data_IF_033938290548
#
_entry.id   IF_033938290548
#
_cell.length_a   1.000
_cell.length_b   1.000
_cell.length_c   1.000
_cell.angle_alpha   90.00
_cell.angle_beta   90.00
_cell.angle_gamma   90.00
#
_symmetry.space_group_name_H-M   'P 1'
#
loop_
_entity.id
_entity.type
_entity.pdbx_description
1 polymer ?
#
# COMPACT_ATOMS: atom_id res chain seq x y z
N UNK A 1 -9.99 12.15 -22.27
CA UNK A 1 -10.41 10.37 -21.70
C UNK A 1 -9.53 10.75 -20.44
N UNK A 2 -10.31 10.15 -19.84
CA UNK A 2 -9.53 9.52 -18.36
C UNK A 2 -9.06 8.30 -18.33
N UNK A 3 -7.90 7.94 -18.19
CA UNK A 3 -6.71 6.72 -18.32
C UNK A 3 -7.00 6.07 -16.50
N UNK A 4 -7.36 5.06 -16.61
CA UNK A 4 -7.63 4.45 -15.27
C UNK A 4 -6.37 3.37 -15.26
N UNK A 5 -5.45 3.34 -14.06
CA UNK A 5 -4.21 2.05 -13.94
C UNK A 5 -5.25 0.98 -12.91
N UNK A 6 -5.15 -0.05 -13.30
CA UNK A 6 -5.59 -1.32 -13.05
C UNK A 6 -4.57 -2.68 -12.55
N UNK A 7 -3.82 -2.78 -11.90
CA UNK A 7 -2.87 -3.53 -10.85
C UNK A 7 -3.10 -4.84 -10.11
N UNK A 8 -4.38 -4.65 -9.70
CA UNK A 8 -4.90 -5.83 -9.11
C UNK A 8 -6.31 -6.33 -9.39
N UNK A 9 -6.51 -7.29 -8.66
CA UNK A 9 -8.37 -7.37 -9.05
C UNK A 9 -9.07 -7.20 -7.73
N UNK A 10 -8.45 -5.96 -6.79
CA UNK A 10 -9.01 -5.47 -5.74
C UNK A 10 -9.40 -3.96 -6.47
N UNK A 11 -8.10 -3.47 -6.77
CA UNK A 11 -8.78 -2.41 -7.78
C UNK A 11 -9.45 -2.43 -9.09
N UNK A 12 -9.33 -3.37 -10.06
CA UNK A 12 -10.18 -4.00 -10.77
C UNK A 12 -11.83 -3.24 -9.98
N UNK A 13 -11.87 -4.10 -9.22
CA UNK A 13 -13.71 -4.58 -7.89
C UNK A 13 -13.79 -2.84 -7.75
N UNK A 14 -12.83 -2.28 -7.17
CA UNK A 14 -13.08 -0.62 -6.37
C UNK A 14 -13.53 0.06 -7.93
N UNK A 15 -12.33 0.23 -9.02
CA UNK A 15 -12.55 1.26 -9.65
C UNK A 15 -14.14 0.77 -10.85
N UNK A 16 -14.29 -0.45 -11.14
CA UNK A 16 -15.51 -0.53 -11.86
C UNK A 16 -16.71 -0.03 -10.81
N UNK A 17 -16.28 -0.45 -9.55
CA UNK A 17 -17.58 0.56 -8.55
C UNK A 17 -17.75 1.76 -8.81
N UNK A 18 -16.44 2.80 -8.61
CA UNK A 18 -16.67 3.71 -8.87
C UNK A 18 -17.11 4.54 -10.24
N UNK A 19 -17.00 3.70 -11.22
CA UNK A 19 -17.06 4.65 -12.42
C UNK A 19 -17.92 3.79 -13.08
N UNK A 20 -18.79 2.66 -13.29
CA UNK A 20 -20.20 2.28 -13.59
C UNK A 20 -21.03 3.46 -13.81
N UNK A 21 -21.53 4.14 -12.58
CA UNK A 21 -22.92 4.98 -12.23
C UNK A 21 -22.07 6.23 -13.38
N UNK A 22 -21.24 6.70 -13.81
CA UNK A 22 -20.71 7.65 -14.27
C UNK A 22 -20.35 7.60 -15.75
N UNK A 23 -20.10 6.44 -16.14
CA UNK A 23 -19.44 5.85 -17.75
C UNK A 23 -20.46 6.79 -18.67
N UNK A 24 -21.20 7.62 -18.62
CA UNK A 24 -21.92 8.22 -19.59
C UNK A 24 -21.40 9.76 -19.38
N UNK A 25 -20.89 9.89 -18.18
CA UNK A 25 -20.66 11.63 -18.12
C UNK A 25 -19.13 11.69 -18.28
N UNK A 26 -18.21 10.78 -18.45
CA UNK A 26 -17.00 11.12 -18.85
C UNK A 26 -16.31 9.11 -19.58
N UNK A 27 -15.45 9.64 -20.85
CA UNK A 27 -14.91 8.39 -21.29
C UNK A 27 -13.67 7.96 -20.69
N UNK A 28 -13.62 6.73 -20.27
CA UNK A 28 -12.61 5.76 -19.66
C UNK A 28 -12.28 5.06 -20.80
N UNK A 29 -10.66 4.90 -20.08
CA UNK A 29 -9.76 3.48 -21.06
C UNK A 29 -8.86 3.38 -19.31
N UNK A 30 -9.01 2.00 -19.34
CA UNK A 30 -8.53 1.06 -18.22
C UNK A 30 -7.07 0.54 -19.06
N UNK A 31 -5.97 0.74 -18.29
CA UNK A 31 -4.60 0.26 -18.36
C UNK A 31 -4.64 -0.93 -17.42
N UNK A 32 -4.52 -2.16 -17.79
CA UNK A 32 -4.14 -3.96 -16.48
C UNK A 32 -3.16 -3.99 -17.10
N UNK A 33 -2.21 -4.87 -15.97
CA UNK A 33 -1.73 -5.56 -15.80
C UNK A 33 -2.39 -6.81 -15.58
N UNK A 34 -3.63 -7.05 -15.03
CA UNK A 34 -4.04 -8.35 -14.92
C UNK A 34 -4.87 -8.74 -15.70
N UNK A 35 -4.71 -9.99 -16.83
CA UNK A 35 -5.16 -10.39 -17.89
C UNK A 35 -6.86 -10.68 -17.75
N UNK A 36 -7.37 -10.80 -16.39
CA UNK A 36 -8.62 -10.99 -15.87
C UNK A 36 -9.06 -9.80 -15.73
N UNK A 37 -8.63 -8.81 -15.07
CA UNK A 37 -9.27 -7.50 -15.05
C UNK A 37 -9.98 -7.49 -16.43
N UNK A 38 -8.93 -6.98 -17.62
CA UNK A 38 -9.40 -6.57 -18.89
C UNK A 38 -10.09 -7.25 -19.40
N UNK A 39 -10.22 -8.66 -19.43
CA UNK A 39 -11.11 -9.37 -20.02
C UNK A 39 -12.83 -9.16 -19.77
N UNK A 40 -12.29 -8.79 -18.26
CA UNK A 40 -14.12 -8.98 -17.50
C UNK A 40 -14.84 -7.06 -17.44
N UNK A 41 -13.25 -6.41 -18.17
CA UNK A 41 -13.69 -4.77 -18.24
C UNK A 41 -13.83 -4.60 -19.75
N UNK A 42 -13.86 -5.81 -20.71
CA UNK A 42 -13.97 -5.90 -21.89
C UNK A 42 -15.87 -6.40 -22.07
N UNK A 43 -15.84 -7.79 -21.41
CA UNK A 43 -16.65 -8.11 -21.17
C UNK A 43 -18.46 -7.51 -20.91
N UNK A 44 -17.85 -6.11 -19.92
CA UNK A 44 -19.09 -5.24 -19.42
C UNK A 44 -18.92 -3.85 -20.39
N UNK A 45 -18.42 -3.65 -21.42
CA UNK A 45 -18.35 -2.53 -22.56
C UNK A 45 -17.05 -1.60 -22.43
N UNK A 46 -16.59 -1.85 -21.17
CA UNK A 46 -15.37 -0.87 -21.38
C UNK A 46 -14.47 -0.97 -21.69
N UNK A 47 -13.47 -0.07 -22.53
CA UNK A 47 -12.16 -0.17 -23.34
C UNK A 47 -10.73 -0.68 -22.22
N UNK A 48 -10.45 -1.05 -22.60
CA UNK A 48 -9.51 -1.62 -21.70
C UNK A 48 -8.05 -2.25 -22.39
N UNK A 49 -6.91 -1.75 -21.81
CA UNK A 49 -5.66 -2.27 -22.59
C UNK A 49 -4.98 -3.03 -21.48
N UNK A 50 -4.70 -3.96 -22.14
CA UNK A 50 -3.17 -5.27 -21.30
C UNK A 50 -2.37 -4.90 -21.27
N UNK A 51 -1.42 -4.97 -20.37
CA UNK A 51 -0.30 -4.98 -20.51
C UNK A 51 0.35 -6.20 -20.24
N UNK A 52 1.50 -7.17 -21.25
CA UNK A 52 2.28 -7.80 -21.23
C UNK A 52 3.44 -6.99 -21.59
N UNK A 53 4.49 -8.02 -21.15
CA UNK A 53 5.84 -8.27 -21.44
C UNK A 53 6.52 -8.62 -23.05
N UNK A 54 5.97 -7.81 -23.58
CA UNK A 54 6.85 -8.09 -25.24
C UNK A 54 8.13 -7.73 -25.18
N UNK A 55 8.59 -8.73 -25.56
CA UNK A 55 10.52 -8.03 -25.48
C UNK A 55 10.84 -6.89 -26.26
N UNK A 56 10.40 -6.54 -27.73
CA UNK A 56 10.55 -5.11 -28.34
C UNK A 56 9.94 -4.39 -27.64
N UNK A 57 8.58 -3.65 -27.22
CA UNK A 57 8.70 -2.83 -26.42
C UNK A 57 9.44 -2.51 -25.34
N UNK A 58 9.99 -3.51 -24.83
CA UNK A 58 10.68 -3.26 -23.13
C UNK A 58 12.01 -2.81 -23.94
N UNK A 59 13.14 -3.30 -25.01
CA UNK A 59 14.48 -3.09 -24.96
C UNK A 59 13.72 -1.97 -25.63
N UNK A 60 13.01 -1.15 -26.35
CA UNK A 60 13.37 0.56 -26.10
C UNK A 60 13.26 1.16 -25.40
N UNK A 61 12.28 0.57 -23.91
CA UNK A 61 12.30 2.02 -23.17
C UNK A 61 13.18 1.55 -21.84
N UNK A 62 14.25 0.62 -21.83
CA UNK A 62 14.97 0.27 -20.90
C UNK A 62 15.62 0.89 -19.94
N UNK A 63 16.58 2.25 -20.56
CA UNK A 63 17.21 3.47 -20.33
C UNK A 63 16.18 4.13 -19.61
N UNK A 64 15.18 4.42 -20.38
CA UNK A 64 13.91 5.79 -19.41
C UNK A 64 13.18 5.12 -18.64
N UNK A 65 13.20 3.26 -18.37
CA UNK A 65 12.61 2.56 -17.02
C UNK A 65 13.31 3.28 -15.63
N UNK A 66 14.98 3.61 -15.83
CA UNK A 66 15.11 3.89 -14.62
C UNK A 66 14.72 5.36 -14.13
N UNK A 67 14.56 6.20 -15.11
CA UNK A 67 13.76 7.26 -14.08
C UNK A 67 12.54 7.15 -13.35
N UNK A 68 11.82 6.33 -13.63
CA UNK A 68 10.57 5.64 -13.27
C UNK A 68 10.80 5.76 -11.43
N UNK A 69 12.07 5.30 -11.42
CA UNK A 69 12.56 4.93 -9.87
C UNK A 69 11.71 3.80 -9.68
N UNK A 70 11.71 2.73 -10.19
CA UNK A 70 11.03 1.91 -9.89
C UNK A 70 11.76 0.64 -8.83
N UNK A 71 12.49 0.91 -8.45
CA UNK A 71 13.63 0.14 -7.63
C UNK A 71 12.79 0.47 -6.42
N UNK A 72 12.26 1.50 -5.62
CA UNK A 72 11.24 1.58 -5.14
C UNK A 72 9.82 1.15 -4.95
N UNK A 73 9.85 0.18 -6.05
CA UNK A 73 8.34 0.00 -5.55
C UNK A 73 8.40 -1.49 -5.16
N UNK A 74 6.91 -1.44 -4.37
CA UNK A 74 6.31 -2.57 -3.14
C UNK A 74 7.16 -3.69 -3.14
N UNK A 75 6.89 -4.36 -4.89
CA UNK A 75 7.33 -5.45 -5.45
C UNK A 75 8.86 -5.90 -5.25
N UNK A 76 9.17 -4.66 -5.50
CA UNK A 76 11.01 -5.13 -5.56
C UNK A 76 11.14 -4.86 -3.31
N UNK A 77 10.57 -3.53 -2.85
CA UNK A 77 11.03 -3.68 -1.52
C UNK A 77 10.34 -5.12 -0.36
N UNK A 78 9.59 -5.51 -1.10
CA UNK A 78 9.20 -7.22 -0.92
C UNK A 78 9.46 -8.11 -1.31
N UNK A 79 10.54 -8.16 -1.86
CA UNK A 79 11.08 -9.32 -2.35
C UNK A 79 10.15 -10.18 -3.49
N UNK A 80 9.37 -9.68 -3.87
CA UNK A 80 8.16 -10.04 -4.93
C UNK A 80 8.57 -9.93 -6.08
N UNK A 81 9.73 -9.37 -6.56
CA UNK A 81 10.16 -9.06 -7.84
C UNK A 81 11.48 -8.64 -7.93
N UNK A 82 12.40 -9.66 -8.63
CA UNK A 82 13.68 -8.72 -8.65
C UNK A 82 13.90 -7.84 -9.51
N UNK A 83 15.13 -7.19 -9.55
CA UNK A 83 15.48 -5.51 -10.35
C UNK A 83 15.33 -5.48 -11.65
N UNK A 84 15.98 -6.67 -12.33
CA UNK A 84 16.26 -6.83 -13.64
C UNK A 84 14.79 -7.29 -14.66
N UNK A 85 13.92 -8.05 -13.35
CA UNK A 85 12.64 -8.32 -13.99
C UNK A 85 11.82 -6.84 -13.63
N UNK A 86 12.11 -6.72 -13.13
CA UNK A 86 11.33 -4.57 -12.83
C UNK A 86 11.00 -3.81 -13.78
N UNK A 87 12.74 -3.90 -13.88
CA UNK A 87 13.30 -2.93 -14.85
C UNK A 87 12.41 -3.24 -16.12
N UNK A 88 12.43 -4.56 -16.56
CA UNK A 88 11.54 -5.03 -17.99
C UNK A 88 10.26 -4.35 -18.17
N UNK A 89 9.53 -4.79 -16.58
CA UNK A 89 8.17 -4.53 -16.18
C UNK A 89 8.06 -3.08 -16.09
N UNK A 90 9.20 -2.45 -16.44
CA UNK A 90 8.61 -0.93 -15.74
C UNK A 90 8.55 -0.16 -17.54
N UNK A 91 10.03 -1.18 -18.17
CA UNK A 91 9.78 -0.18 -19.65
C UNK A 91 8.57 -0.82 -20.73
N UNK A 92 7.62 -2.25 -20.24
CA UNK A 92 6.98 -2.63 -21.04
C UNK A 92 5.40 -1.57 -20.44
N UNK A 93 5.32 -1.50 -19.27
CA UNK A 93 4.39 -0.39 -19.06
C UNK A 93 4.49 0.92 -19.11
N UNK A 94 5.61 1.16 -19.61
CA UNK A 94 5.96 2.73 -19.72
C UNK A 94 5.86 2.54 -21.49
N UNK A 95 5.91 1.63 -22.51
CA UNK A 95 6.19 1.69 -23.26
C UNK A 95 4.49 1.72 -24.22
N UNK A 96 3.74 0.95 -23.16
CA UNK A 96 2.49 0.88 -23.77
C UNK A 96 1.39 1.67 -23.25
N UNK A 97 1.77 2.53 -22.07
CA UNK A 97 0.83 4.36 -21.40
C UNK A 97 1.69 4.92 -22.83
N UNK A 98 3.09 5.19 -22.94
CA UNK A 98 3.36 6.15 -23.95
C UNK A 98 2.90 5.96 -25.41
N UNK A 99 2.89 4.79 -26.07
CA UNK A 99 1.38 4.01 -26.86
C UNK A 99 0.17 4.83 -26.92
N UNK A 100 -0.66 4.80 -25.64
CA UNK A 100 -1.86 5.29 -26.04
C UNK A 100 -1.97 6.80 -25.42
N UNK A 101 -1.00 7.08 -25.12
CA UNK A 101 -0.63 8.74 -25.14
C UNK A 101 -0.36 9.23 -26.55
N UNK A 102 0.42 8.40 -27.37
CA UNK A 102 0.24 8.93 -28.92
C UNK A 102 -0.90 8.84 -29.11
N UNK A 103 -1.80 8.05 -29.78
CA UNK A 103 -3.62 7.31 -30.00
C UNK A 103 -4.27 8.40 -28.90
N UNK A 104 -4.51 8.81 -27.72
CA UNK A 104 -5.35 9.58 -27.37
C UNK A 104 -4.83 10.75 -26.20
N UNK A 105 -5.84 11.71 -26.79
CA UNK A 105 -5.89 13.08 -25.46
C UNK A 105 -6.07 12.15 -24.37
N UNK A 106 -5.14 12.52 -23.31
CA UNK A 106 -5.96 11.84 -21.63
C UNK A 106 -5.63 13.35 -21.12
N UNK A 107 -6.40 13.38 -20.39
CA UNK A 107 -7.13 14.72 -19.42
C UNK A 107 -6.38 14.56 -18.20
N UNK A 108 -7.36 13.24 -17.50
CA UNK A 108 -6.31 12.71 -16.61
C UNK A 108 -6.16 11.42 -16.07
N UNK A 109 -5.39 11.17 -15.29
CA UNK A 109 -4.93 9.64 -14.60
C UNK A 109 -5.62 9.10 -13.18
N UNK A 110 -6.68 8.10 -13.15
CA UNK A 110 -6.60 7.70 -11.72
C UNK A 110 -5.66 6.79 -11.74
N UNK A 111 -5.36 6.65 -10.73
CA UNK A 111 -4.53 5.56 -9.54
C UNK A 111 -4.75 5.11 -8.12
N UNK A 112 -4.85 4.15 -7.63
CA UNK A 112 -4.87 3.54 -6.10
C UNK A 112 -3.00 3.74 -5.46
N UNK A 113 -3.00 4.56 -4.54
CA UNK A 113 -1.45 4.66 -3.86
C UNK A 113 -0.52 5.03 -4.83
N UNK A 114 -0.40 4.24 -5.70
CA UNK A 114 0.75 4.76 -7.25
C UNK A 114 2.22 4.49 -6.46
N UNK A 115 2.42 3.38 -5.65
CA UNK A 115 3.88 3.10 -5.00
C UNK A 115 4.29 1.82 -5.98
N UNK A 116 3.57 1.24 -6.51
CA UNK A 116 3.29 -0.02 -7.40
C UNK A 116 4.28 0.34 -8.36
N UNK A 117 4.71 -0.77 -8.79
CA UNK A 117 5.60 -0.77 -9.93
C UNK A 117 5.02 0.36 -11.41
N UNK A 118 3.42 -0.27 -11.84
CA UNK A 118 2.99 0.50 -12.61
C UNK A 118 2.75 1.78 -12.30
N UNK A 119 2.00 1.93 -11.14
CA UNK A 119 2.19 3.22 -10.60
C UNK A 119 2.93 4.36 -11.20
N UNK A 120 4.36 3.86 -9.96
CA UNK A 120 5.26 4.61 -10.82
C UNK A 120 5.47 5.06 -11.67
N UNK A 121 5.60 4.01 -12.60
CA UNK A 121 5.65 4.80 -14.07
C UNK A 121 4.39 5.46 -14.07
N UNK A 122 3.37 5.16 -14.63
CA UNK A 122 1.85 6.19 -14.76
C UNK A 122 2.34 7.23 -14.39
N UNK A 123 2.93 7.66 -12.91
CA UNK A 123 3.06 8.82 -11.95
C UNK A 123 4.21 9.59 -12.76
N UNK A 124 5.27 8.88 -12.83
CA UNK A 124 6.48 9.45 -13.66
C UNK A 124 5.97 10.00 -15.49
N UNK A 125 5.43 9.53 -16.40
CA UNK A 125 4.49 10.03 -17.47
C UNK A 125 3.89 10.89 -17.35
N UNK A 126 2.78 10.95 -16.16
CA UNK A 126 2.48 12.18 -16.11
C UNK A 126 2.87 13.58 -15.72
N UNK A 127 4.20 13.21 -15.15
CA UNK A 127 5.05 14.48 -14.50
C UNK A 127 5.60 15.21 -15.81
N UNK A 128 6.29 14.06 -16.51
CA UNK A 128 6.73 14.81 -17.70
C UNK A 128 6.05 15.13 -18.80
N UNK A 129 4.87 14.85 -18.95
CA UNK A 129 3.71 15.04 -20.00
C UNK A 129 2.61 16.35 -19.34
N UNK A 130 2.51 16.41 -18.07
CA UNK A 130 1.61 17.45 -17.35
C UNK A 130 0.19 16.88 -17.44
N UNK A 131 0.22 15.26 -17.49
CA UNK A 131 -1.26 14.91 -17.32
C UNK A 131 -1.53 15.24 -15.80
N UNK A 132 -2.74 15.65 -15.98
CA UNK A 132 -3.68 15.79 -14.50
C UNK A 132 -3.61 14.11 -13.64
N UNK A 133 -3.04 13.88 -12.43
CA UNK A 133 -3.25 12.74 -11.63
C UNK A 133 -4.35 13.32 -10.39
N UNK A 134 -5.04 11.61 -10.15
CA UNK A 134 -6.01 11.68 -9.24
C UNK A 134 -5.19 10.33 -8.35
N UNK A 135 -4.59 10.59 -7.01
CA UNK A 135 -4.73 9.18 -6.67
C UNK A 135 -5.32 8.46 -5.32
N UNK A 136 -5.60 7.65 -5.14
CA UNK A 136 -6.75 7.25 -4.44
C UNK A 136 -6.37 6.34 -3.11
N UNK A 137 -6.59 6.29 -2.12
CA UNK A 137 -6.00 5.17 -0.89
C UNK A 137 -7.51 5.16 -0.27
N UNK A 138 -7.53 3.99 0.74
CA UNK A 138 -8.55 3.95 1.49
C UNK A 138 -8.50 5.19 2.62
N UNK A 139 -9.67 5.51 3.21
CA UNK A 139 -9.57 6.51 4.19
C UNK A 139 -9.84 5.66 5.78
N UNK A 140 -8.71 6.15 6.52
CA UNK A 140 -8.77 6.01 7.99
C UNK A 140 -10.40 6.20 8.88
N UNK A 141 -11.16 7.12 8.03
CA UNK A 141 -12.68 7.54 8.49
C UNK A 141 -13.58 7.06 7.40
N UNK A 142 -14.85 6.31 8.44
CA UNK A 142 -15.74 5.77 7.75
C UNK A 142 -16.42 6.02 6.48
N UNK A 143 -17.16 5.85 5.82
CA UNK A 143 -17.55 6.37 4.46
C UNK A 143 -17.25 7.37 3.94
N UNK A 144 -15.49 7.65 3.82
CA UNK A 144 -14.59 8.32 2.91
C UNK A 144 -13.67 7.89 2.08
N UNK A 145 -13.20 8.93 1.23
CA UNK A 145 -11.74 8.16 0.15
C UNK A 145 -11.26 9.21 0.38
N UNK A 146 -9.79 8.69 0.56
CA UNK A 146 -8.76 10.16 0.13
C UNK A 146 -8.35 9.94 -1.26
N UNK A 147 -8.63 11.09 -1.48
CA UNK A 147 -7.96 11.51 -3.27
C UNK A 147 -7.26 12.66 -2.80
N UNK A 148 -5.67 12.31 -3.64
CA UNK A 148 -5.07 13.55 -3.71
C UNK A 148 -4.32 13.71 -4.85
N UNK A 149 -3.47 15.03 -5.37
CA UNK A 149 -3.18 15.33 -6.96
C UNK A 149 -1.78 14.93 -7.03
N UNK A 150 -1.02 14.92 -5.84
CA UNK A 150 0.20 14.46 -5.53
C UNK A 150 0.83 13.07 -5.37
N UNK A 151 0.09 12.35 -4.10
CA UNK A 151 0.59 10.92 -3.79
C UNK A 151 -0.62 10.47 -2.76
N UNK A 152 -0.50 9.64 -2.02
CA UNK A 152 -1.05 9.47 -0.59
C UNK A 152 -0.34 9.12 0.70
N UNK A 153 -0.87 9.41 1.94
CA UNK A 153 0.05 9.09 3.35
C UNK A 153 1.07 10.08 3.22
N UNK A 154 2.20 9.69 3.58
CA UNK A 154 3.52 10.75 3.03
C UNK A 154 3.83 11.39 2.13
N UNK A 155 3.09 10.82 0.98
CA UNK A 155 2.97 11.39 -0.31
C UNK A 155 2.19 12.05 -0.32
N UNK A 156 1.21 12.77 0.32
CA UNK A 156 0.01 13.37 -0.13
C UNK A 156 0.57 15.07 -0.24
N UNK A 157 -0.27 16.13 -0.48
CA UNK A 157 -0.27 17.61 -0.44
C UNK A 157 -0.04 17.86 0.95
N UNK A 158 -1.21 17.10 1.85
CA UNK A 158 -0.90 17.29 3.24
C UNK A 158 0.30 17.08 3.76
N UNK A 159 0.57 15.83 3.86
CA UNK A 159 2.07 15.26 4.07
C UNK A 159 3.56 16.10 3.96
N UNK A 160 3.45 16.25 2.81
CA UNK A 160 4.41 17.53 2.33
C UNK A 160 4.55 19.20 2.88
N UNK A 161 2.44 19.64 3.65
CA UNK A 161 2.11 20.73 3.61
C UNK A 161 1.02 20.42 4.50
N UNK A 162 1.37 20.49 6.14
CA UNK A 162 0.22 20.38 6.53
C UNK A 162 -0.64 21.58 7.10
N UNK A 163 0.33 22.95 7.33
CA UNK A 163 -0.65 24.18 7.33
C UNK A 163 -1.30 24.57 6.53
N UNK A 164 -1.50 23.33 5.20
CA UNK A 164 -3.13 23.73 4.29
C UNK A 164 -4.19 23.36 5.07
N UNK A 165 -4.13 22.48 6.43
CA UNK A 165 -5.57 22.30 7.47
C UNK A 165 -5.64 23.57 8.11
N UNK A 166 -4.45 24.26 8.11
CA UNK A 166 -4.82 26.07 8.99
C UNK A 166 -6.01 26.65 8.61
N UNK A 167 -5.97 26.64 7.06
CA UNK A 167 -6.67 27.49 5.85
C UNK A 167 -8.42 26.74 5.98
N UNK A 168 -8.64 25.46 6.83
CA UNK A 168 -9.59 25.30 6.53
C UNK A 168 -10.75 25.77 7.67
N UNK A 169 -12.19 26.35 7.45
CA UNK A 169 -12.62 26.06 8.63
C UNK A 169 -13.17 25.05 9.81
N UNK A 170 -12.61 25.49 10.41
CA UNK A 170 -13.28 24.25 11.56
C UNK A 170 -14.91 23.73 11.60
N UNK A 171 -15.29 23.05 12.26
CA UNK A 171 -16.81 22.67 12.29
C UNK A 171 -17.23 23.18 13.47
N UNK A 172 -18.19 23.79 13.35
CA UNK A 172 -18.96 23.87 14.67
C UNK A 172 -18.79 22.80 16.00
N UNK A 173 -19.09 23.25 17.04
CA UNK A 173 -18.91 22.37 18.44
C UNK A 173 -20.00 21.02 17.90
N UNK A 174 -20.88 21.57 17.92
CA UNK A 174 -21.95 20.00 17.79
C UNK A 174 -22.17 19.61 16.45
N UNK A 175 -21.45 19.62 15.23
CA UNK A 175 -21.03 18.76 14.45
C UNK A 175 -19.81 18.77 14.47
N UNK A 176 -18.80 18.66 15.52
CA UNK A 176 -18.07 18.16 15.70
C UNK A 176 -18.47 16.88 16.74
N UNK A 177 -18.83 16.98 17.81
CA UNK A 177 -19.77 16.31 18.89
C UNK A 177 -20.42 14.94 18.00
N UNK A 178 -21.31 15.52 16.95
CA UNK A 178 -22.41 14.87 16.82
C UNK A 178 -21.37 13.94 15.36
N UNK A 179 -20.25 14.12 14.96
CA UNK A 179 -19.26 13.37 13.95
C UNK A 179 -18.53 12.24 15.18
N UNK A 180 -18.32 12.67 16.13
CA UNK A 180 -17.27 12.21 17.34
C UNK A 180 -17.98 11.01 17.48
N UNK A 181 -19.59 11.16 18.24
CA UNK A 181 -20.51 10.03 18.16
C UNK A 181 -20.82 8.99 17.36
N UNK A 182 -20.79 9.47 16.25
CA UNK A 182 -20.65 8.51 14.44
C UNK A 182 -19.28 7.53 14.63
N UNK A 183 -18.40 8.46 15.16
CA UNK A 183 -17.11 8.31 14.97
C UNK A 183 -16.71 6.74 15.84
N UNK A 184 -17.51 7.56 17.60
CA UNK A 184 -16.99 5.82 18.13
C UNK A 184 -17.71 5.25 18.11
N UNK A 185 -18.80 5.16 17.81
CA UNK A 185 -19.94 4.03 17.55
C UNK A 185 -19.36 3.27 16.37
N UNK A 186 -19.19 3.65 15.64
CA UNK A 186 -18.14 2.85 14.69
C UNK A 186 -17.44 2.06 14.69
N UNK A 187 -16.05 2.61 15.45
CA UNK A 187 -15.00 1.81 16.40
C UNK A 187 -15.05 1.22 17.18
N UNK A 188 -16.39 0.88 18.15
CA UNK A 188 -16.53 0.20 19.12
C UNK A 188 -17.25 -1.46 18.71
N UNK A 189 -17.81 -1.30 17.02
CA UNK A 189 -17.75 -2.36 16.19
C UNK A 189 -16.36 -3.06 16.06
N UNK A 190 -16.34 -4.45 15.87
CA UNK A 190 -15.46 -4.95 15.33
C UNK A 190 -14.85 -4.69 14.22
N UNK A 191 -13.80 -4.06 13.95
CA UNK A 191 -13.54 -3.63 12.56
C UNK A 191 -13.84 -4.95 11.66
N UNK A 192 -14.32 -4.30 10.22
CA UNK A 192 -15.15 -4.96 9.19
C UNK A 192 -13.81 -5.76 8.74
N UNK A 193 -13.03 -6.83 9.09
CA UNK A 193 -12.35 -7.57 8.48
C UNK A 193 -12.94 -7.66 6.99
N UNK A 194 -11.89 -7.38 5.76
CA UNK A 194 -12.16 -7.39 4.48
C UNK A 194 -12.17 -9.02 4.67
N UNK A 195 -13.51 -9.73 4.58
CA UNK A 195 -13.72 -11.44 4.55
C UNK A 195 -13.31 -11.76 2.85
N UNK A 196 -12.73 -12.40 2.74
CA UNK A 196 -11.66 -13.11 1.17
C UNK A 196 -12.21 -13.66 1.20
N UNK A 197 -13.45 -14.00 0.10
CA UNK A 197 -14.49 -14.67 0.01
C UNK A 197 -13.42 -15.86 -0.84
N UNK A 198 -14.26 -17.06 -0.97
CA UNK A 198 -13.87 -18.44 -1.89
C UNK A 198 -13.55 -17.65 -3.21
N UNK A 199 -14.96 -16.89 -3.92
CA UNK A 199 -15.12 -16.56 -5.39
C UNK A 199 -13.53 -14.90 -5.17
N UNK A 200 -12.94 -14.80 -4.38
CA UNK A 200 -12.30 -13.72 -4.51
C UNK A 200 -10.50 -14.71 -4.59
N UNK A 201 -10.37 -15.15 -4.08
CA UNK A 201 -9.25 -16.83 -3.95
C UNK A 201 -9.07 -16.99 -4.96
N UNK A 202 -10.30 -17.89 -5.93
CA UNK A 202 -10.71 -18.12 -7.12
C UNK A 202 -10.46 -17.18 -8.13
N UNK A 203 -11.16 -15.83 -8.53
CA UNK A 203 -10.52 -15.19 -9.22
C UNK A 203 -8.71 -14.89 -9.04
N UNK A 204 -8.48 -14.54 -8.29
CA UNK A 204 -6.78 -14.10 -7.84
C UNK A 204 -6.17 -15.54 -8.62
N UNK A 205 -6.46 -16.65 -8.39
CA UNK A 205 -5.81 -17.84 -9.05
C UNK A 205 -5.91 -17.64 -10.49
N UNK A 206 -6.82 -17.65 -10.79
CA UNK A 206 -7.42 -18.10 -12.37
C UNK A 206 -6.56 -16.40 -12.96
N UNK A 207 -6.47 -15.44 -12.23
CA UNK A 207 -5.85 -14.37 -13.00
C UNK A 207 -4.64 -14.26 -12.96
N UNK A 208 -3.51 -14.93 -12.09
CA UNK A 208 -2.49 -15.65 -11.99
C UNK A 208 -2.34 -16.75 -12.61
N UNK A 209 -2.96 -17.44 -12.87
CA UNK A 209 -2.52 -18.69 -14.07
C UNK A 209 -2.83 -18.20 -15.43
N UNK A 210 -3.48 -17.00 -15.69
CA UNK A 210 -3.22 -16.58 -16.96
C UNK A 210 -1.91 -15.16 -17.53
N UNK A 211 -1.44 -14.91 -16.25
CA UNK A 211 -0.41 -14.38 -16.37
C UNK A 211 0.43 -15.29 -17.21
N UNK A 212 0.52 -16.50 -17.10
CA UNK A 212 1.52 -17.32 -17.66
C UNK A 212 1.34 -17.02 -19.15
N UNK A 213 0.99 -17.75 -20.01
CA UNK A 213 0.73 -17.41 -21.46
C UNK A 213 0.70 -16.28 -21.82
N UNK A 214 -0.38 -15.36 -21.68
CA UNK A 214 -0.14 -13.99 -21.90
C UNK A 214 1.23 -13.13 -21.57
N UNK A 215 1.91 -13.94 -20.24
CA UNK A 215 3.15 -12.58 -20.53
C UNK A 215 2.85 -11.78 -19.60
N UNK A 216 2.08 -11.37 -18.51
CA UNK A 216 1.97 -10.90 -17.66
C UNK A 216 2.61 -9.98 -17.06
N UNK A 217 2.86 -8.47 -16.97
CA UNK A 217 4.02 -7.49 -16.72
C UNK A 217 3.89 -7.64 -14.86
N UNK A 218 4.37 -7.30 -14.49
CA UNK A 218 4.28 -7.14 -12.86
C UNK A 218 4.21 -8.87 -11.91
N UNK A 219 4.17 -9.82 -12.42
CA UNK A 219 3.99 -10.94 -12.04
C UNK A 219 4.90 -11.21 -10.70
N UNK A 220 4.46 -11.58 -9.83
CA UNK A 220 4.84 -12.09 -8.31
C UNK A 220 5.97 -13.12 -8.22
N UNK A 221 6.65 -13.59 -7.95
CA UNK A 221 7.46 -14.84 -7.37
C UNK A 221 6.63 -15.87 -7.56
N UNK A 222 6.36 -16.91 -7.79
CA UNK A 222 6.01 -18.34 -7.38
C UNK A 222 6.55 -18.52 -5.73
N UNK A 223 7.60 -18.50 -5.41
CA UNK A 223 8.24 -18.93 -3.68
C UNK A 223 7.72 -18.08 -3.08
N UNK A 224 7.21 -16.71 -3.42
CA UNK A 224 6.89 -15.60 -1.75
C UNK A 224 4.89 -15.94 -1.94
N UNK A 225 4.20 -16.06 -3.09
CA UNK A 225 3.12 -17.14 -3.23
C UNK A 225 2.44 -17.94 -2.20
N UNK A 226 3.74 -18.92 -2.26
CA UNK A 226 3.20 -19.79 -1.08
C UNK A 226 4.07 -19.26 0.69
N UNK A 227 4.69 -18.42 0.31
CA UNK A 227 5.08 -17.46 1.79
C UNK A 227 3.50 -17.04 2.39
N UNK A 228 2.79 -16.18 1.65
CA UNK A 228 1.69 -15.66 2.08
C UNK A 228 0.64 -16.62 2.81
N UNK A 229 0.64 -18.07 2.21
CA UNK A 229 -0.43 -18.77 2.78
C UNK A 229 -0.27 -19.81 3.90
N UNK A 230 0.96 -19.37 4.72
CA UNK A 230 1.14 -19.87 6.03
C UNK A 230 0.04 -18.96 6.84
N UNK A 231 -0.82 -19.74 7.46
CA UNK A 231 -1.68 -19.71 8.46
C UNK A 231 -1.78 -18.23 9.82
N UNK A 232 -3.01 -18.07 9.75
CA UNK A 232 -3.39 -16.80 10.89
C UNK A 232 -2.40 -17.60 12.52
N UNK A 233 -1.57 -17.56 13.06
CA UNK A 233 -0.59 -17.85 14.18
C UNK A 233 -1.90 -17.19 15.05
N UNK A 234 -2.18 -17.24 15.62
CA UNK A 234 -2.84 -16.53 16.91
C UNK A 234 -1.61 -16.37 17.97
N UNK A 235 -1.02 -15.65 18.32
CA UNK A 235 -0.03 -15.16 18.81
C UNK A 235 -0.89 -15.11 20.80
N UNK A 236 -0.32 -15.24 21.37
CA UNK A 236 -0.45 -15.60 22.87
C UNK A 236 0.86 -14.63 23.24
N UNK A 237 0.37 -12.72 22.95
CA UNK A 237 1.13 -12.20 24.11
C UNK A 237 0.21 -12.01 25.06
N UNK A 238 1.03 -11.82 26.22
CA UNK A 238 0.66 -12.01 27.32
C UNK A 238 -0.55 -10.63 27.08
N UNK A 239 -1.59 -10.73 27.92
CA UNK A 239 -2.47 -9.98 27.95
C UNK A 239 -2.13 -8.71 29.25
N UNK A 240 -1.95 -7.78 28.85
CA UNK A 240 -1.35 -6.52 30.08
C UNK A 240 -2.86 -6.22 30.33
N UNK A 241 -3.46 -6.53 31.43
CA UNK A 241 -4.98 -5.97 32.30
C UNK A 241 -4.59 -4.59 32.15
N UNK A 242 -6.40 -4.03 32.18
CA UNK A 242 -6.31 -2.83 31.80
C UNK A 242 -5.65 -1.78 33.76
N UNK A 243 -6.32 -2.98 34.45
CA UNK A 243 -6.10 -2.49 35.96
C UNK A 243 -4.51 -2.55 36.12
N UNK A 244 -3.74 -3.44 35.50
CA UNK A 244 -1.97 -3.42 35.06
C UNK A 244 -1.56 -1.24 34.82
N UNK A 245 -2.30 -1.64 33.60
CA UNK A 245 -1.96 0.01 32.81
C UNK A 245 -2.45 1.19 34.04
N UNK A 246 -3.42 1.01 34.47
CA UNK A 246 -3.89 2.20 35.47
C UNK A 246 -2.94 2.23 36.51
N UNK A 247 -2.49 1.63 37.20
CA UNK A 247 -1.37 1.30 38.20
C UNK A 247 -0.04 1.77 38.39
N UNK A 248 0.31 1.95 37.20
CA UNK A 248 1.58 2.29 36.55
C UNK A 248 2.28 3.22 35.41
N UNK A 249 2.72 4.59 35.63
CA UNK A 249 3.36 4.96 34.18
C UNK A 249 3.96 4.18 33.03
N UNK A 250 3.56 4.11 31.96
CA UNK A 250 3.97 3.48 31.45
C UNK A 250 3.99 4.22 29.14
N UNK A 251 5.01 4.12 28.69
CA UNK A 251 5.08 4.53 27.58
C UNK A 251 4.37 3.46 26.37
N UNK A 252 3.65 3.92 25.64
CA UNK A 252 3.11 3.22 24.82
C UNK A 252 3.26 3.07 23.65
N UNK A 253 3.82 1.67 22.77
CA UNK A 253 4.49 1.67 21.06
C UNK A 253 3.46 0.96 20.17
N UNK A 254 2.63 1.47 19.44
CA UNK A 254 1.58 0.66 18.40
C UNK A 254 2.64 0.29 17.68
N UNK A 255 2.80 -0.69 17.22
CA UNK A 255 3.83 -1.51 15.89
C UNK A 255 2.71 -1.49 14.91
N UNK A 256 3.43 -1.11 13.84
CA UNK A 256 2.83 -1.45 12.18
C UNK A 256 3.27 -2.63 11.53
N UNK A 257 2.07 -2.89 10.24
CA UNK A 257 3.07 -4.27 9.68
C UNK A 257 4.01 -3.90 9.01
N UNK A 258 4.62 -5.11 9.20
CA UNK A 258 6.13 -4.92 9.02
C UNK A 258 6.15 -4.69 7.22
N UNK A 259 5.07 -5.36 6.53
CA UNK A 259 5.23 -4.99 5.02
C UNK A 259 4.51 -4.13 4.61
N UNK A 260 4.07 -3.20 5.55
CA UNK A 260 3.27 -1.91 4.99
C UNK A 260 4.11 -0.89 4.35
N UNK A 261 3.81 -0.28 3.18
CA UNK A 261 4.51 0.64 2.83
C UNK A 261 5.17 1.98 3.82
N UNK A 262 4.66 2.53 4.12
CA UNK A 262 4.75 3.17 5.30
C UNK A 262 5.93 3.19 6.06
N UNK A 263 6.37 1.79 6.31
CA UNK A 263 7.69 1.06 6.99
C UNK A 263 8.56 1.35 6.18
N UNK A 264 8.53 0.92 4.69
CA UNK A 264 9.59 0.18 4.19
C UNK A 264 10.02 1.70 2.89
N UNK A 265 9.26 2.67 2.54
CA UNK A 265 9.40 3.74 1.72
C UNK A 265 9.07 5.21 2.54
N UNK A 266 8.77 5.24 3.74
CA UNK A 266 8.81 6.41 4.31
C UNK A 266 9.09 6.30 5.55
N UNK A 267 9.92 5.39 6.10
CA UNK A 267 10.58 5.27 7.47
C UNK A 267 12.53 4.60 7.74
N UNK A 268 12.94 5.62 8.35
CA UNK A 268 14.00 4.96 8.75
C UNK A 268 14.22 3.99 9.32
N UNK A 269 13.23 3.64 10.11
CA UNK A 269 12.92 2.53 11.53
C UNK A 269 12.07 2.00 11.07
N UNK A 270 12.64 0.82 11.34
CA UNK A 270 11.67 -0.67 11.25
C UNK A 270 11.05 -0.93 12.60
N UNK A 271 9.75 -1.55 12.82
CA UNK A 271 9.72 -2.32 14.27
C UNK A 271 10.51 -2.18 15.43
N UNK A 272 11.19 -3.26 14.99
CA UNK A 272 12.49 -3.80 15.74
C UNK A 272 13.00 -2.14 16.79
N UNK A 273 13.60 -1.91 16.06
CA UNK A 273 14.74 -0.55 15.54
C UNK A 273 13.30 0.53 16.74
N UNK A 274 11.96 0.50 16.60
CA UNK A 274 11.20 1.69 16.93
C UNK A 274 11.78 1.36 18.56
N UNK A 275 11.17 -0.35 19.16
CA UNK A 275 10.95 -0.66 19.77
C UNK A 275 12.75 -0.60 20.93
N UNK A 276 13.81 -0.71 20.30
CA UNK A 276 14.84 -0.19 20.84
C UNK A 276 15.02 1.13 21.16
N UNK A 277 14.58 1.84 20.43
CA UNK A 277 14.83 3.63 20.99
C UNK A 277 13.89 3.82 22.01
N UNK A 278 12.14 3.16 21.71
CA UNK A 278 11.24 3.45 22.68
C UNK A 278 11.76 3.00 24.37
N UNK A 279 12.73 1.52 24.28
CA UNK A 279 12.82 1.38 25.17
C UNK A 279 13.55 1.82 25.76
N UNK A 280 15.10 2.70 25.03
CA UNK A 280 15.68 3.46 25.65
C UNK A 280 14.90 4.84 26.36
N UNK A 281 14.05 5.32 25.57
CA UNK A 281 13.67 6.57 26.10
C UNK A 281 12.16 6.20 27.55
N UNK A 282 11.47 4.94 27.45
CA UNK A 282 10.99 4.33 28.34
C UNK A 282 12.20 4.08 30.02
N UNK A 283 12.94 3.72 29.55
CA UNK A 283 13.98 3.67 30.56
C UNK A 283 14.72 4.66 31.39
N UNK A 284 14.93 6.02 30.55
CA UNK A 284 15.16 7.23 30.86
C UNK A 284 14.14 7.96 31.69
N UNK A 285 13.31 7.73 31.41
CA UNK A 285 11.86 8.20 31.81
C UNK A 285 11.36 7.16 33.45
N UNK A 286 12.18 6.71 33.82
CA UNK A 286 11.49 4.94 34.35
C UNK A 286 10.39 4.84 34.29
N UNK A 287 9.61 4.42 32.90
CA UNK A 287 8.29 4.25 32.80
C UNK A 287 8.42 2.61 32.30
N UNK A 288 7.66 1.87 32.11
CA UNK A 288 7.57 0.74 31.53
C UNK A 288 7.23 0.93 30.35
N UNK A 289 7.48 0.27 29.08
CA UNK A 289 7.45 0.18 27.52
C UNK A 289 6.14 -0.72 28.15
N UNK A 290 5.13 -0.46 27.23
CA UNK A 290 3.89 -1.55 26.49
C UNK A 290 3.77 -1.17 24.96
N UNK A 291 4.33 -2.19 24.61
CA UNK A 291 4.36 -2.57 22.73
C UNK A 291 3.24 -3.35 22.55
N UNK A 292 2.20 -2.79 21.82
CA UNK A 292 1.24 -3.37 20.72
C UNK A 292 1.72 -3.72 19.42
N UNK A 293 1.55 -4.94 19.18
CA UNK A 293 1.08 -5.78 17.94
C UNK A 293 0.33 -5.64 16.95
N UNK A 294 0.56 -5.20 15.77
CA UNK A 294 -0.57 -4.16 14.75
C UNK A 294 -1.37 -5.78 14.14
N UNK A 295 -2.44 -6.18 14.58
CA UNK A 295 -3.35 -7.33 14.89
C UNK A 295 -3.42 -8.07 13.45
N UNK A 296 -2.78 -6.95 12.00
CA UNK A 296 -2.92 -7.54 10.79
C UNK A 296 -1.52 -7.85 10.48
N UNK A 297 -0.48 -7.97 11.62
CA UNK A 297 0.72 -8.69 11.08
C UNK A 297 0.88 -10.13 10.83
N UNK A 298 1.36 -10.56 9.98
CA UNK A 298 1.23 -12.28 9.31
C UNK A 298 2.63 -12.53 9.16
N UNK A 299 3.23 -12.19 9.32
CA UNK A 299 5.02 -12.30 9.68
C UNK A 299 6.06 -12.75 10.63
N UNK A 300 5.55 -13.68 10.78
CA UNK A 300 5.53 -14.83 12.09
C UNK A 300 7.53 -14.75 12.41
N UNK A 301 7.96 -14.14 11.69
CA UNK A 301 9.72 -13.94 11.73
C UNK A 301 9.33 -12.60 12.45
N UNK A 302 9.42 -11.74 12.63
CA UNK A 302 8.66 -10.60 13.15
C UNK A 302 8.32 -10.61 13.86
N UNK A 303 7.26 -11.51 14.26
CA UNK A 303 6.63 -11.52 15.51
C UNK A 303 7.25 -12.26 16.73
N UNK A 304 8.34 -13.44 16.45
CA UNK A 304 9.17 -13.89 16.94
C UNK A 304 9.76 -12.95 17.49
N UNK A 305 10.86 -12.42 16.41
CA UNK A 305 11.79 -11.24 17.13
C UNK A 305 11.34 -10.52 18.47
N UNK A 306 10.16 -9.38 17.68
CA UNK A 306 9.49 -8.94 18.90
C UNK A 306 8.81 -9.45 19.80
N UNK A 307 8.64 -10.72 20.38
CA UNK A 307 8.37 -11.56 21.25
C UNK A 307 9.50 -12.14 22.21
N UNK A 308 10.68 -12.62 21.34
CA UNK A 308 11.72 -12.98 21.49
C UNK A 308 12.93 -11.41 22.43
N UNK A 309 11.81 -10.31 22.49
CA UNK A 309 12.83 -9.04 23.21
C UNK A 309 12.50 -8.80 24.31
N UNK A 310 11.05 -9.25 24.65
CA UNK A 310 10.25 -9.53 26.06
C UNK A 310 11.40 -10.39 26.99
N UNK A 311 11.34 -11.72 26.31
CA UNK A 311 12.26 -12.35 26.97
C UNK A 311 13.75 -11.92 27.45
N UNK A 312 14.38 -10.74 27.65
CA UNK A 312 15.69 -10.43 28.04
C UNK A 312 15.36 -9.67 29.52
N UNK A 313 15.87 -10.53 30.64
CA UNK A 313 15.62 -9.23 31.51
C UNK A 313 16.08 -8.36 32.13
N UNK A 314 15.90 -7.08 32.84
CA UNK A 314 16.75 -6.52 33.08
C UNK A 314 17.56 -6.80 34.24
N UNK A 315 18.78 -7.43 33.11
CA UNK A 315 20.47 -7.68 33.58
C UNK A 315 20.91 -7.91 32.70
N UNK A 316 21.32 -6.96 31.54
CA UNK A 316 22.87 -6.92 31.52
C UNK A 316 23.12 -5.69 30.76
N UNK A 317 23.60 -4.92 30.85
CA UNK A 317 24.72 -4.03 30.76
C UNK A 317 25.23 -4.51 29.01
N UNK A 318 24.20 -3.67 27.70
CA UNK A 318 25.43 -3.71 26.53
C UNK A 318 25.81 -2.95 26.69
N UNK A 319 27.67 -3.80 26.90
CA UNK A 319 28.41 -2.80 26.65
C UNK A 319 28.51 -2.72 25.18
N UNK A 320 28.95 -1.33 24.66
CA UNK A 320 29.20 -1.50 23.23
C UNK A 320 30.29 -2.10 23.51
N UNK A 321 31.27 -2.49 21.69
CA UNK A 321 32.29 -3.02 21.40
C UNK A 321 33.20 -1.09 21.08
N UNK A 322 33.98 -0.46 22.10
CA UNK A 322 34.45 0.72 21.84
C UNK A 322 35.55 0.39 20.43
N UNK A 323 35.50 1.35 19.34
CA UNK A 323 36.39 1.23 18.42
C UNK A 323 37.53 1.57 19.16
N UNK A 324 38.85 0.32 18.67
CA UNK A 324 40.21 0.97 18.60
C UNK A 324 40.39 0.60 16.98
#
# INVERSE_FOLDING_TARGET
>A
MILVLVDSMERYSFFRRLISPIQSEARFLFVTTEPLAHLLLIARGFRSVYVNRRQSVADKYMEEAEATNFRRSIEILSGCLSEDRAKKDAASVMGRILQILSEHEIEACLLWNGQQLAGRVLTYLCNIHGIRRRVMEISNLPNKLFVDSQGVNALSTIGGNPSILDALTMPDEQKHVDWLAEYEHYKASPLPQSTVTFSKKAKRLVNYALKYPFGGACRTEFSQVRRRGRGKTMFVTGPCSLEELKQRRYMFLPLQVSSDTQIKLHSDVDNIEAIRIAAGKAKDAALRLAVKIHPAETDVRAINEIVSMQKIPNSRSLRFPQST
#
